data_IF_240877995277
#
_entry.id   IF_240877995277
#
_cell.length_a   1.000
_cell.length_b   1.000
_cell.length_c   1.000
_cell.angle_alpha   90.00
_cell.angle_beta   90.00
_cell.angle_gamma   90.00
#
_symmetry.space_group_name_H-M   'P 1'
#
loop_
_entity.id
_entity.type
_entity.pdbx_description
1 polymer ?
#
# COMPACT_ATOMS: atom_id res chain seq x y z
N UNK A 1 -2.01 -9.48 -4.48
CA UNK A 1 -1.53 -9.74 -5.90
C UNK A 1 -1.41 -11.34 -6.02
N UNK A 2 -0.72 -11.00 -7.46
CA UNK A 2 -0.22 -12.60 -7.93
C UNK A 2 1.77 -12.37 -8.67
N UNK A 3 1.88 -13.38 -8.88
CA UNK A 3 3.06 -13.35 -9.89
C UNK A 3 2.62 -13.55 -11.50
N UNK A 4 2.75 -12.71 -12.26
CA UNK A 4 1.81 -12.62 -13.19
C UNK A 4 3.52 -12.81 -14.66
N UNK A 5 3.64 -13.84 -15.42
CA UNK A 5 4.69 -13.60 -16.20
C UNK A 5 4.65 -12.64 -17.44
N UNK A 6 5.61 -11.73 -17.96
CA UNK A 6 5.42 -10.79 -18.62
C UNK A 6 6.22 -11.41 -19.65
N UNK A 7 6.06 -10.23 -21.38
CA UNK A 7 6.59 -10.85 -22.28
C UNK A 7 7.79 -10.29 -22.16
N UNK A 8 8.91 -10.09 -21.58
CA UNK A 8 10.20 -9.61 -21.47
C UNK A 8 10.81 -11.28 -20.12
N UNK A 9 10.22 -11.90 -20.26
CA UNK A 9 10.25 -13.07 -19.49
C UNK A 9 10.44 -12.81 -17.66
N UNK A 10 10.25 -11.73 -17.40
CA UNK A 10 10.44 -11.50 -15.83
C UNK A 10 9.19 -11.73 -15.15
N UNK A 11 9.14 -11.94 -13.80
CA UNK A 11 7.30 -11.82 -13.64
C UNK A 11 7.18 -10.06 -12.79
N UNK A 12 6.06 -10.29 -12.73
CA UNK A 12 5.19 -8.72 -12.29
C UNK A 12 4.35 -8.89 -10.91
N UNK A 13 4.54 -8.36 -10.22
CA UNK A 13 3.58 -8.76 -8.36
C UNK A 13 2.54 -8.09 -8.65
N UNK A 14 1.44 -8.37 -9.96
CA UNK A 14 0.68 -7.50 -9.93
C UNK A 14 -1.03 -7.83 -9.41
N UNK A 15 -1.61 -6.56 -8.70
CA UNK A 15 -2.88 -6.46 -8.07
C UNK A 15 -3.97 -6.61 -9.49
N UNK A 16 -5.33 -6.71 -9.44
CA UNK A 16 -5.76 -6.69 -10.48
C UNK A 16 -7.42 -6.30 -9.38
N UNK A 17 -8.27 -5.36 -10.42
CA UNK A 17 -9.53 -5.51 -10.33
C UNK A 17 -10.39 -5.67 -11.43
N UNK A 18 -11.58 -6.68 -10.66
CA UNK A 18 -12.20 -7.16 -11.76
C UNK A 18 -14.01 -6.47 -11.48
N UNK A 19 -14.89 -6.44 -12.23
CA UNK A 19 -16.48 -6.01 -11.99
C UNK A 19 -16.81 -6.98 -11.90
N UNK A 20 -18.21 -6.73 -11.47
CA UNK A 20 -18.90 -8.20 -10.95
C UNK A 20 -19.37 -9.27 -12.27
N UNK A 21 -19.48 -8.29 -13.23
CA UNK A 21 -19.28 -9.25 -14.83
C UNK A 21 -17.96 -9.99 -15.05
N UNK A 22 -17.04 -9.88 -14.19
CA UNK A 22 -15.60 -10.65 -14.27
C UNK A 22 -15.06 -9.60 -15.49
N UNK A 23 -15.01 -8.79 -16.16
CA UNK A 23 -14.71 -7.54 -16.74
C UNK A 23 -13.30 -7.17 -15.75
N UNK A 24 -11.96 -7.02 -16.81
CA UNK A 24 -10.97 -6.47 -16.09
C UNK A 24 -11.07 -4.81 -16.05
N UNK A 25 -11.01 -4.11 -14.80
CA UNK A 25 -11.49 -2.74 -14.90
C UNK A 25 -9.74 -2.02 -14.71
N UNK A 26 -9.05 -2.34 -14.07
CA UNK A 26 -7.15 -1.79 -13.48
C UNK A 26 -6.56 -3.32 -12.98
N UNK A 27 -5.13 -2.91 -13.11
CA UNK A 27 -4.51 -3.32 -13.34
C UNK A 27 -2.97 -2.24 -12.32
N UNK A 28 -2.57 -2.82 -11.07
CA UNK A 28 -1.17 -2.59 -10.85
C UNK A 28 0.01 -3.20 -10.63
N UNK A 29 0.60 -3.38 -11.23
CA UNK A 29 2.18 -3.46 -11.19
C UNK A 29 2.82 -3.31 -9.85
N UNK A 30 3.26 -4.03 -8.76
CA UNK A 30 4.19 -3.12 -7.56
C UNK A 30 5.06 -2.55 -8.62
N UNK A 31 5.44 -1.28 -7.12
CA UNK A 31 6.37 -0.63 -7.69
C UNK A 31 7.74 -0.53 -7.08
N UNK A 32 7.23 -0.87 -5.67
CA UNK A 32 8.95 -0.74 -4.82
C UNK A 32 8.75 -2.31 -4.45
N UNK A 33 10.37 -2.71 -4.98
CA UNK A 33 10.68 -4.57 -4.43
C UNK A 33 11.22 -4.16 -3.37
N UNK A 34 10.44 -5.72 -2.60
CA UNK A 34 11.57 -6.00 -1.65
C UNK A 34 12.84 -6.27 -1.75
N UNK A 35 13.67 -5.91 -1.68
CA UNK A 35 15.58 -5.66 -1.55
C UNK A 35 15.80 -5.64 -0.42
N UNK A 36 16.07 -6.10 0.65
CA UNK A 36 16.43 -5.99 1.84
C UNK A 36 17.38 -6.84 2.45
N UNK A 37 18.25 -6.49 3.26
CA UNK A 37 19.32 -7.37 4.46
C UNK A 37 18.43 -7.14 6.09
N UNK A 38 18.07 -8.44 6.13
CA UNK A 38 17.95 -8.40 8.14
C UNK A 38 18.76 -8.36 8.42
N UNK A 39 18.62 -8.35 10.07
CA UNK A 39 19.50 -8.71 10.78
C UNK A 39 20.09 -9.98 11.71
N UNK A 40 18.70 -10.83 11.04
CA UNK A 40 19.00 -12.47 11.41
C UNK A 40 19.79 -12.91 10.20
N UNK A 41 20.24 -11.90 9.08
CA UNK A 41 21.03 -12.78 7.96
C UNK A 41 20.01 -13.73 6.93
N UNK A 42 18.52 -13.27 7.16
CA UNK A 42 17.86 -13.45 5.80
C UNK A 42 18.26 -12.05 5.07
N UNK A 43 18.77 -12.76 3.34
CA UNK A 43 18.63 -11.42 2.37
C UNK A 43 17.03 -12.08 1.38
N UNK A 44 16.35 -11.00 1.62
CA UNK A 44 15.60 -10.96 0.05
C UNK A 44 15.78 -9.77 -1.18
N UNK A 45 15.76 -10.32 -2.11
CA UNK A 45 15.78 -9.76 -3.77
C UNK A 45 15.08 -10.00 -4.28
N UNK A 46 13.69 -9.74 -4.03
CA UNK A 46 12.49 -9.19 -5.07
C UNK A 46 12.80 -9.05 -6.55
N UNK A 47 13.71 -8.04 -6.43
CA UNK A 47 13.73 -7.64 -8.21
C UNK A 47 14.94 -8.33 -9.03
N UNK A 48 15.62 -9.63 -7.92
CA UNK A 48 16.50 -10.92 -9.27
C UNK A 48 15.26 -11.58 -10.18
N UNK A 49 14.04 -11.51 -9.73
CA UNK A 49 12.36 -12.46 -10.31
C UNK A 49 12.09 -11.09 -10.64
N UNK A 50 11.16 -10.43 -9.84
CA UNK A 50 10.15 -9.24 -10.27
C UNK A 50 10.60 -7.91 -10.83
N UNK A 51 9.97 -7.96 -11.85
CA UNK A 51 10.46 -6.24 -12.88
C UNK A 51 9.72 -5.23 -11.68
N UNK A 52 9.68 -3.96 -11.24
CA UNK A 52 9.39 -3.39 -10.66
C UNK A 52 7.96 -2.35 -11.79
N UNK A 53 6.97 -2.09 -11.34
CA UNK A 53 5.94 -1.62 -11.67
C UNK A 53 6.60 -0.08 -11.61
N UNK A 54 5.82 0.89 -12.68
CA UNK A 54 6.46 2.42 -12.77
C UNK A 54 4.93 3.22 -12.70
N UNK A 55 3.93 2.97 -12.58
CA UNK A 55 2.67 3.83 -12.59
C UNK A 55 1.98 3.40 -11.07
N UNK A 56 1.64 4.68 -10.42
CA UNK A 56 0.91 4.96 -9.70
C UNK A 56 -0.41 4.81 -10.18
N UNK A 57 -2.20 3.79 -9.65
CA UNK A 57 -3.21 3.78 -10.64
C UNK A 57 -4.28 4.56 -9.54
N UNK A 58 -5.09 4.90 -10.34
CA UNK A 58 -6.57 5.29 -9.28
C UNK A 58 -7.04 5.09 -10.35
N UNK A 59 -8.64 4.14 -9.87
CA UNK A 59 -9.45 3.71 -10.83
C UNK A 59 -11.00 4.63 -10.05
N UNK A 60 -11.91 4.61 -10.67
CA UNK A 60 -13.39 4.65 -10.41
C UNK A 60 -13.98 3.61 -9.93
N UNK A 61 -14.25 2.98 -8.59
CA UNK A 61 -15.37 2.01 -8.39
C UNK A 61 -16.96 2.71 -8.00
N UNK A 62 -18.13 2.51 -8.82
CA UNK A 62 -19.10 3.65 -8.91
C UNK A 62 -19.26 4.49 -7.78
N UNK A 63 -18.31 5.91 -8.34
CA UNK A 63 -18.24 7.10 -7.75
C UNK A 63 -17.31 7.16 -6.79
N UNK A 64 -16.30 5.94 -6.27
CA UNK A 64 -15.47 5.83 -5.00
C UNK A 64 -14.44 6.14 -5.99
N UNK A 65 -12.78 6.43 -5.87
CA UNK A 65 -11.70 6.55 -5.92
C UNK A 65 -10.78 5.52 -5.49
N UNK A 66 -10.19 4.55 -6.20
CA UNK A 66 -9.40 3.51 -5.26
C UNK A 66 -8.22 3.59 -5.90
N UNK A 67 -6.72 3.38 -5.14
CA UNK A 67 -5.55 3.21 -5.06
C UNK A 67 -5.10 1.97 -4.65
N UNK A 68 -3.82 1.95 -5.20
CA UNK A 68 -3.41 0.18 -5.06
C UNK A 68 -1.94 0.89 -5.13
N UNK A 69 -1.75 -0.19 -3.86
CA UNK A 69 -0.29 -0.96 -3.23
C UNK A 69 -0.12 -1.88 -3.35
N UNK A 70 0.86 -2.30 -2.70
CA UNK A 70 1.07 -3.68 -2.57
C UNK A 70 2.22 -4.02 -1.20
N UNK A 71 2.12 -4.33 -0.43
CA UNK A 71 2.99 -4.58 0.94
C UNK A 71 4.21 -3.91 0.78
N UNK A 72 5.07 -4.00 0.46
CA UNK A 72 6.42 -3.22 0.55
C UNK A 72 6.51 -1.65 0.31
N UNK A 73 5.40 -1.50 -0.57
CA UNK A 73 4.86 -0.27 -1.46
C UNK A 73 4.44 0.84 -0.01
N UNK A 74 4.17 -0.13 0.84
CA UNK A 74 3.50 0.59 2.46
C UNK A 74 4.50 1.63 2.61
N UNK A 75 6.00 1.18 2.76
CA UNK A 75 7.10 2.06 3.59
C UNK A 75 7.59 3.51 2.73
N UNK A 76 6.50 3.45 1.34
CA UNK A 76 7.25 4.71 0.54
C UNK A 76 5.17 5.89 0.59
N UNK A 77 5.59 6.48 1.47
CA UNK A 77 4.35 7.49 1.92
C UNK A 77 4.08 8.41 0.30
N UNK A 78 5.25 8.52 -0.51
CA UNK A 78 4.99 9.02 -1.72
C UNK A 78 3.68 8.88 -2.93
N UNK A 79 3.72 7.32 -3.01
CA UNK A 79 2.67 6.53 -3.50
C UNK A 79 1.83 6.97 -3.26
N UNK A 80 1.06 6.81 -1.73
CA UNK A 80 -0.29 6.73 -1.06
C UNK A 80 -0.40 8.44 -1.37
N UNK A 81 0.75 9.19 -1.16
CA UNK A 81 0.12 10.62 -0.95
C UNK A 81 -0.27 11.32 -2.48
N UNK A 82 0.56 10.52 -3.83
CA UNK A 82 0.34 10.87 -4.93
C UNK A 82 -1.21 10.64 -5.58
N UNK A 83 -1.57 9.38 -5.02
CA UNK A 83 -2.85 8.93 -5.35
C UNK A 83 -3.84 9.45 -4.12
N UNK A 84 -3.88 9.66 -3.34
CA UNK A 84 -4.48 10.66 -2.53
C UNK A 84 -4.83 11.98 -3.23
N UNK A 85 -3.85 12.53 -3.85
CA UNK A 85 -3.62 14.13 -4.44
C UNK A 85 -4.42 13.61 -6.28
N UNK A 86 -4.46 12.45 -6.48
CA UNK A 86 -5.26 11.83 -7.56
C UNK A 86 -6.77 11.48 -7.35
N UNK A 87 -6.53 11.79 -5.79
CA UNK A 87 -8.48 11.71 -5.11
C UNK A 87 -9.05 10.44 -4.74
N UNK A 88 -7.91 9.39 -5.09
CA UNK A 88 -8.32 8.08 -4.18
C UNK A 88 -8.53 8.20 -2.64
N UNK A 89 -10.19 7.38 -2.82
CA UNK A 89 -11.07 8.15 -1.29
C UNK A 89 -10.33 6.31 -0.49
N UNK A 90 -10.02 5.51 -1.09
CA UNK A 90 -9.57 4.36 -0.02
C UNK A 90 -8.45 4.23 -0.94
N UNK A 91 -7.95 3.47 -0.22
CA UNK A 91 -5.93 3.04 -1.38
C UNK A 91 -6.37 1.41 -0.21
N UNK A 92 -6.10 0.64 -1.01
CA UNK A 92 -5.61 -1.19 -1.21
C UNK A 92 -4.41 -1.33 -0.83
N UNK A 93 -3.97 -2.62 0.09
CA UNK A 93 -2.63 -2.55 0.50
C UNK A 93 -2.85 -3.99 0.82
N UNK A 94 -3.18 -4.62 -0.27
CA UNK A 94 -2.93 -6.61 -0.44
C UNK A 94 -0.89 -6.67 0.15
N UNK A 95 -0.85 -7.75 1.16
CA UNK A 95 0.48 -7.69 2.02
C UNK A 95 0.85 -9.58 2.02
N UNK A 96 1.42 -9.42 2.26
CA UNK A 96 2.59 -10.72 2.84
C UNK A 96 3.80 -10.31 3.81
N UNK A 97 3.52 -9.60 4.62
CA UNK A 97 4.32 -8.86 5.81
C UNK A 97 5.08 -10.19 6.54
N UNK A 98 6.52 -9.94 6.81
CA UNK A 98 7.00 -10.97 7.86
C UNK A 98 6.96 -10.98 9.20
N UNK A 99 6.54 -11.99 10.16
CA UNK A 99 5.97 -11.74 10.71
C UNK A 99 6.94 -10.20 12.12
N UNK A 100 8.07 -10.75 12.09
CA UNK A 100 9.07 -9.71 12.92
C UNK A 100 8.96 -8.25 12.59
N UNK A 101 8.62 -7.84 11.11
CA UNK A 101 8.17 -6.67 10.39
C UNK A 101 6.99 -6.08 11.00
N UNK A 102 5.76 -7.17 10.82
CA UNK A 102 4.81 -6.96 10.80
C UNK A 102 4.24 -6.52 12.20
N UNK A 103 4.49 -7.16 13.65
CA UNK A 103 4.48 -7.17 14.62
C UNK A 103 4.84 -5.91 15.03
N UNK A 104 6.19 -4.89 14.56
CA UNK A 104 6.57 -3.92 14.67
C UNK A 104 6.09 -2.65 14.00
N UNK A 105 6.05 -2.89 12.65
CA UNK A 105 5.01 -1.63 11.66
C UNK A 105 3.84 -1.58 11.25
N UNK A 106 3.49 -2.84 10.99
CA UNK A 106 2.01 -3.33 10.41
C UNK A 106 0.80 -1.86 10.54
N UNK A 107 0.55 -2.29 12.08
CA UNK A 107 -0.21 -1.34 12.39
C UNK A 107 -0.14 0.20 12.22
N UNK A 108 0.90 0.53 12.58
CA UNK A 108 1.72 2.00 12.30
C UNK A 108 1.85 2.80 11.41
N UNK A 109 2.41 1.70 10.23
CA UNK A 109 2.24 2.02 9.20
C UNK A 109 0.95 2.39 8.02
N UNK A 110 -0.20 1.55 8.20
CA UNK A 110 -1.47 1.54 7.63
C UNK A 110 -2.03 2.30 8.52
N UNK A 111 -1.87 2.71 9.53
CA UNK A 111 -2.96 3.79 10.20
C UNK A 111 -2.07 5.03 9.96
N UNK A 112 -0.96 5.47 9.87
CA UNK A 112 -0.14 6.52 8.99
C UNK A 112 -0.97 7.03 7.81
N UNK A 113 -0.50 6.05 6.37
CA UNK A 113 -1.02 6.10 5.41
C UNK A 113 -3.05 6.75 5.45
N UNK A 114 -3.56 6.02 6.31
CA UNK A 114 -4.71 6.60 6.67
C UNK A 114 -4.77 7.63 6.89
N UNK A 115 -4.45 8.22 7.92
CA UNK A 115 -4.69 9.69 8.68
C UNK A 115 -3.31 10.82 7.56
N UNK A 116 -2.59 10.23 7.65
CA UNK A 116 -2.09 11.81 6.47
C UNK A 116 -2.53 11.95 4.90
N UNK A 117 -3.14 11.00 4.62
CA UNK A 117 -3.76 11.17 3.20
C UNK A 117 -5.62 11.44 3.44
N UNK A 118 -5.96 11.46 4.83
CA UNK A 118 -7.15 11.29 4.85
C UNK A 118 -8.29 10.14 3.74
N UNK A 119 -7.94 9.24 4.02
CA UNK A 119 -8.47 7.95 2.83
C UNK A 119 -8.59 6.64 4.32
N UNK A 120 -9.57 6.07 3.77
CA UNK A 120 -9.47 4.04 4.18
C UNK A 120 -8.55 3.90 3.50
N UNK A 121 -8.13 3.02 4.50
CA UNK A 121 -7.29 1.38 4.56
C UNK A 121 -7.31 0.30 4.18
N UNK A 122 -7.72 -0.32 2.96
CA UNK A 122 -7.90 -1.45 3.09
C UNK A 122 -6.77 -2.96 2.99
N UNK A 123 -6.31 -3.59 3.83
CA UNK A 123 -5.15 -4.47 4.13
C UNK A 123 -5.72 -5.51 4.19
N UNK A 124 -5.60 -6.59 3.38
CA UNK A 124 -5.57 -7.84 3.06
C UNK A 124 -4.51 -8.63 3.11
N UNK A 125 -3.82 -9.58 4.09
CA UNK A 125 -2.71 -9.65 4.70
C UNK A 125 -2.75 -11.56 4.64
N UNK A 126 -1.80 -11.92 4.21
CA UNK A 126 -1.09 -13.50 4.57
C UNK A 126 -0.50 -13.57 5.55
N UNK A 127 -1.16 -14.47 6.69
CA UNK A 127 -0.74 -15.17 7.80
C UNK A 127 -0.73 -16.76 8.30
N UNK A 128 0.47 -16.90 9.37
CA UNK A 128 0.52 -17.98 9.25
C UNK A 128 1.76 -18.48 8.82
N UNK A 129 2.16 -19.76 9.22
CA UNK A 129 3.10 -20.41 8.35
C UNK A 129 3.18 -20.79 7.09
N UNK A 130 3.61 -20.75 6.11
CA UNK A 130 3.54 -20.94 5.01
C UNK A 130 4.57 -22.36 4.69
N UNK A 131 3.74 -23.47 3.71
CA UNK A 131 3.92 -24.39 3.49
C UNK A 131 5.71 -24.15 2.69
N UNK A 132 6.29 -22.78 2.16
CA UNK A 132 7.99 -23.00 2.21
C UNK A 132 8.88 -22.64 3.34
N UNK A 133 8.03 -22.76 4.83
CA UNK A 133 8.66 -22.29 5.72
C UNK A 133 8.55 -20.85 6.05
N UNK A 134 8.24 -19.76 5.08
CA UNK A 134 7.77 -18.74 5.53
C UNK A 134 6.90 -18.38 6.30
N UNK A 135 7.00 -17.29 7.70
CA UNK A 135 6.29 -16.91 8.43
C UNK A 135 5.83 -15.36 8.44
N UNK A 136 4.59 -15.20 8.11
CA UNK A 136 3.77 -13.92 8.08
C UNK A 136 2.92 -13.79 8.91
N UNK A 137 2.77 -11.73 9.12
CA UNK A 137 2.81 -11.65 10.37
C UNK A 137 0.62 -12.13 10.33
N UNK A 138 0.10 -11.52 9.32
CA UNK A 138 -1.79 -11.83 9.15
C UNK A 138 -2.01 -10.51 9.47
N UNK A 139 -2.85 -10.67 10.42
CA UNK A 139 -3.46 -9.41 10.63
C UNK A 139 -4.25 -8.41 9.96
N UNK A 140 -5.20 -9.04 9.30
CA UNK A 140 -5.72 -8.03 8.17
C UNK A 140 -6.67 -7.30 8.63
N UNK A 141 -6.50 -5.74 8.43
CA UNK A 141 -7.10 -4.58 8.57
C UNK A 141 -7.53 -3.84 7.64
N UNK A 142 -8.54 -2.70 8.42
CA UNK A 142 -9.50 -2.10 7.93
C UNK A 142 -9.27 -0.84 8.48
N UNK A 143 -8.54 0.82 8.07
CA UNK A 143 -8.49 1.72 9.14
C UNK A 143 -9.25 2.74 8.59
N UNK A 144 -10.04 3.78 8.99
CA UNK A 144 -11.30 4.78 8.44
C UNK A 144 -9.99 5.79 8.36
N UNK A 145 -10.57 7.19 7.66
CA UNK A 145 -9.23 8.04 7.32
C UNK A 145 -8.96 8.84 8.64
N UNK A 146 -9.46 8.68 9.71
CA UNK A 146 -9.03 9.55 10.89
C UNK A 146 -7.99 8.03 11.80
N UNK A 147 -7.47 7.14 10.94
CA UNK A 147 -6.60 6.03 11.27
C UNK A 147 -7.55 5.19 12.83
N UNK A 148 -8.64 5.40 12.83
CA UNK A 148 -9.18 4.26 13.39
C UNK A 148 -9.17 3.00 12.76
N UNK A 149 -8.61 1.72 13.69
CA UNK A 149 -8.97 0.73 12.86
C UNK A 149 -10.20 0.19 13.39
N UNK A 150 -11.44 -0.05 12.37
CA UNK A 150 -12.83 -0.72 12.62
C UNK A 150 -12.93 -1.52 11.91
N UNK A 151 -12.10 -2.67 11.02
CA UNK A 151 -12.17 -3.91 11.73
C UNK A 151 -10.83 -4.74 11.49
N UNK A 152 -10.57 -5.51 12.11
CA UNK A 152 -9.05 -6.44 12.24
C UNK A 152 -9.19 -7.75 12.67
N UNK A 153 -8.54 -8.62 11.75
CA UNK A 153 -8.32 -10.15 11.92
C UNK A 153 -7.29 -10.40 12.88
N UNK A 154 -7.21 -9.93 14.62
CA UNK A 154 -6.59 -10.14 15.58
C UNK A 154 -6.25 -11.44 15.35
N UNK A 155 -5.21 -12.37 14.37
CA UNK A 155 -5.03 -13.28 14.61
C UNK A 155 -3.82 -13.64 12.72
N UNK A 156 -3.42 -14.77 12.84
CA UNK A 156 -2.49 -14.68 11.76
C UNK A 156 -3.34 -15.82 11.16
N UNK A 157 -4.39 -17.13 11.16
CA UNK A 157 -5.23 -17.72 11.15
C UNK A 157 -5.90 -17.26 9.76
N UNK A 158 -6.74 -17.99 8.65
CA UNK A 158 -7.67 -17.50 7.04
C UNK A 158 -8.84 -17.25 8.01
N UNK A 159 -9.25 -15.89 7.95
CA UNK A 159 -10.23 -15.28 8.14
C UNK A 159 -11.14 -14.47 6.83
N UNK A 160 -12.48 -13.66 7.16
CA UNK A 160 -12.75 -12.84 6.27
C UNK A 160 -13.08 -11.73 7.76
N UNK A 161 -13.38 -10.19 7.13
CA UNK A 161 -13.00 -9.28 8.20
C UNK A 161 -14.03 -8.49 7.35
N UNK A 162 -14.65 -7.97 7.84
CA UNK A 162 -16.17 -6.85 7.58
C UNK A 162 -16.19 -5.60 7.94
N UNK A 163 -16.22 -4.62 6.75
CA UNK A 163 -16.71 -2.88 7.79
C UNK A 163 -17.48 -2.49 6.76
N UNK A 164 -18.41 -1.31 7.25
CA UNK A 164 -18.89 -0.37 6.37
C UNK A 164 -18.16 0.87 5.91
N UNK A 165 -18.14 1.01 4.98
CA UNK A 165 -16.80 2.28 4.31
C UNK A 165 -17.68 3.17 3.59
N UNK A 166 -18.01 4.50 4.01
CA UNK A 166 -18.70 5.58 3.41
C UNK A 166 -17.36 6.52 2.88
N UNK A 167 -17.16 6.16 1.27
CA UNK A 167 -15.78 7.06 1.01
C UNK A 167 -16.38 8.85 1.50
N UNK A 168 -17.26 9.08 1.64
CA UNK A 168 -17.87 10.61 1.82
C UNK A 168 -16.83 10.60 3.07
N UNK A 169 -16.64 10.17 4.25
CA UNK A 169 -15.60 10.74 5.34
C UNK A 169 -14.33 10.80 4.94
N UNK A 170 -13.59 10.42 3.88
CA UNK A 170 -12.73 10.44 3.33
C UNK A 170 -12.19 11.91 2.82
N UNK A 171 -13.53 12.67 2.21
CA UNK A 171 -14.12 14.17 1.87
C UNK A 171 -13.61 14.80 3.86
N UNK A 172 -14.57 14.31 3.99
CA UNK A 172 -14.80 15.11 5.36
C UNK A 172 -13.55 15.57 6.43
N UNK A 173 -12.84 14.39 6.58
CA UNK A 173 -11.72 14.25 6.89
C UNK A 173 -10.51 15.14 6.36
N UNK A 174 -10.24 15.50 5.20
CA UNK A 174 -9.58 16.29 3.99
C UNK A 174 -10.27 17.64 4.42
N UNK A 175 -11.57 18.07 4.59
CA UNK A 175 -11.92 19.35 5.05
C UNK A 175 -11.24 19.75 6.13
N UNK A 176 -11.39 19.02 7.09
CA UNK A 176 -11.22 19.28 8.96
C UNK A 176 -9.39 19.06 9.35
N UNK A 177 -8.74 18.41 8.08
CA UNK A 177 -7.41 18.50 8.30
C UNK A 177 -6.85 18.60 7.16
N UNK A 178 -6.90 19.88 6.55
CA UNK A 178 -7.03 20.03 5.17
C UNK A 178 -4.97 19.69 4.30
N UNK A 179 -4.58 18.74 5.34
CA UNK A 179 -3.54 19.08 5.00
C UNK A 179 -2.33 18.45 3.85
N UNK A 180 -3.46 17.62 2.39
CA UNK A 180 -3.12 17.20 1.03
C UNK A 180 -3.11 18.97 0.14
N UNK A 181 -4.25 19.65 0.65
CA UNK A 181 -4.36 21.75 0.17
C UNK A 181 -3.30 22.45 0.82
N UNK A 182 -2.41 21.99 1.62
CA UNK A 182 -1.89 22.68 2.63
C UNK A 182 -0.69 22.12 2.26
N UNK A 183 0.02 21.48 1.77
CA UNK A 183 1.25 20.80 1.55
C UNK A 183 2.06 22.07 0.21
N UNK A 184 3.21 22.30 0.68
CA UNK A 184 4.06 23.13 -0.13
C UNK A 184 5.71 22.20 -0.44
N UNK A 185 5.35 22.80 -1.46
CA UNK A 185 7.47 22.33 -2.11
C UNK A 185 8.30 23.21 -0.73
N UNK A 186 9.05 22.11 -1.03
CA UNK A 186 10.76 22.91 -0.45
C UNK A 186 11.90 22.20 -0.88
N UNK A 187 12.96 22.86 -0.69
CA UNK A 187 14.41 22.33 -0.92
C UNK A 187 15.03 21.78 0.44
N UNK A 188 15.99 20.40 -0.03
CA UNK A 188 16.91 20.05 0.55
C UNK A 188 18.58 21.07 1.02
N UNK A 189 18.70 21.77 1.78
CA UNK A 189 19.98 22.34 2.04
C UNK A 189 20.30 21.26 2.94
N UNK A 190 21.75 20.47 2.07
CA UNK A 190 22.23 19.21 2.61
C UNK A 190 23.77 19.80 2.60
N UNK A 191 24.28 21.13 2.55
CA UNK A 191 25.32 21.26 3.13
C UNK A 191 26.12 21.25 1.65
N UNK A 192 27.52 20.43 1.82
CA UNK A 192 28.57 20.27 0.60
C UNK A 192 28.62 19.02 -0.02
N UNK A 193 27.23 18.74 -0.08
CA UNK A 193 26.72 17.57 -0.84
C UNK A 193 25.74 17.66 -1.59
N UNK A 194 25.24 17.00 -3.02
CA UNK A 194 23.97 16.99 -3.74
C UNK A 194 22.95 16.33 -3.29
N UNK A 195 22.17 16.62 -2.52
CA UNK A 195 20.82 16.45 -1.94
C UNK A 195 20.41 14.91 -2.87
N UNK A 196 20.12 14.24 -2.69
CA UNK A 196 19.35 12.83 -3.31
C UNK A 196 18.10 13.82 -3.58
N UNK A 197 17.68 13.95 -4.70
CA UNK A 197 15.83 14.28 -5.33
C UNK A 197 15.39 13.38 -4.38
N UNK A 198 14.05 13.55 -4.18
CA UNK A 198 12.96 13.35 -3.56
C UNK A 198 12.26 12.34 -5.08
N UNK A 199 12.65 10.93 -4.96
CA UNK A 199 12.01 10.36 -6.28
C UNK A 199 10.50 10.04 -5.80
N UNK A 200 9.65 10.23 -7.30
CA UNK A 200 7.99 9.90 -6.82
C UNK A 200 7.23 11.17 -5.56
N UNK A 201 7.90 12.31 -5.56
CA UNK A 201 7.41 13.50 -4.96
C UNK A 201 6.37 13.95 -6.85
N UNK A 202 4.97 14.06 -6.80
CA UNK A 202 4.10 14.28 -7.16
C UNK A 202 4.45 15.57 -8.04
N UNK A 203 4.67 15.70 -9.64
CA UNK A 203 4.48 16.66 -9.98
C UNK A 203 3.24 17.60 -9.85
#
# INVERSE_FOLDING_TARGET
STAIRRADGKLANRAFLFSPDGTLIAGYDKIHMFDVDLDNGESWRESASYEPGTEAVVTDVKGTKLGFAVCYDLRFPQLFRAEAMAGAEVLTVPAAFTRQTGEAHWHVLLRARAIENGAYIIAAAQGGLHEDGRETYGHSLIVDPWGRVIAEAAHNEPGVILAEIDPAQSLAARRKIPNLKNARDFTVNAGAGEAPRLRGAAS
#
